data_IF_161939186159
#
_entry.id   IF_161939186159
#
_cell.length_a   1.000
_cell.length_b   1.000
_cell.length_c   1.000
_cell.angle_alpha   90.00
_cell.angle_beta   90.00
_cell.angle_gamma   90.00
#
_symmetry.space_group_name_H-M   'P 1'
#
loop_
_entity.id
_entity.type
_entity.pdbx_description
1 polymer ?
#
# COMPACT_ATOMS: atom_id res chain seq x y z
N UNK A 1 -2.44 51.19 -34.37
CA UNK A 1 -2.31 49.98 -34.95
C UNK A 1 -1.03 49.34 -33.54
N UNK A 2 -1.60 48.53 -32.91
CA UNK A 2 -0.67 47.89 -32.17
C UNK A 2 -1.39 47.70 -31.14
N UNK A 3 -2.19 46.29 -30.85
CA UNK A 3 -2.69 46.00 -29.79
C UNK A 3 -1.49 45.83 -28.87
N UNK A 4 -2.15 45.47 -27.30
CA UNK A 4 -0.64 44.67 -25.93
C UNK A 4 -1.59 43.83 -25.73
N UNK A 5 -1.25 42.49 -25.11
CA UNK A 5 -2.04 41.44 -24.87
C UNK A 5 -2.53 41.32 -23.17
N UNK A 6 -2.99 40.66 -22.70
CA UNK A 6 -3.59 40.70 -21.44
C UNK A 6 -3.24 39.51 -21.12
N UNK A 7 -2.19 38.84 -20.13
CA UNK A 7 -2.32 37.86 -19.52
C UNK A 7 -2.67 37.58 -17.90
N UNK A 8 -3.70 37.27 -18.05
CA UNK A 8 -4.60 36.76 -17.08
C UNK A 8 -4.17 35.22 -16.58
N UNK A 9 -3.40 35.46 -14.91
CA UNK A 9 -2.62 34.05 -14.44
C UNK A 9 -3.66 33.84 -13.56
N UNK A 10 -4.27 33.08 -14.22
CA UNK A 10 -5.40 31.95 -13.33
C UNK A 10 -4.52 31.08 -12.50
N UNK A 11 -4.75 31.14 -10.82
CA UNK A 11 -4.05 30.11 -10.16
C UNK A 11 -5.39 29.11 -9.95
N UNK A 12 -4.93 28.01 -10.33
CA UNK A 12 -6.12 26.91 -10.01
C UNK A 12 -6.07 26.97 -8.20
N UNK A 13 -6.12 26.96 -7.01
CA UNK A 13 -6.56 26.64 -6.16
C UNK A 13 -7.15 25.34 -6.21
N UNK A 14 -6.86 24.48 -6.34
CA UNK A 14 -7.24 23.00 -5.54
C UNK A 14 -8.30 23.58 -4.50
N UNK A 15 -9.91 23.88 -4.93
CA UNK A 15 -10.76 23.50 -3.57
C UNK A 15 -10.65 21.98 -3.09
N UNK A 16 -9.50 21.69 -2.13
CA UNK A 16 -9.92 20.28 -1.27
C UNK A 16 -11.54 20.80 -1.07
N UNK A 17 -11.98 19.85 -1.45
CA UNK A 17 -13.50 19.46 -1.07
C UNK A 17 -13.32 19.05 0.64
N UNK A 18 -13.87 19.84 1.60
CA UNK A 18 -13.74 19.95 3.07
C UNK A 18 -14.79 18.54 3.28
N UNK A 19 -14.58 17.39 3.14
CA UNK A 19 -14.79 16.23 3.71
C UNK A 19 -14.59 16.59 5.09
N UNK A 20 -15.79 16.72 6.17
CA UNK A 20 -15.76 16.96 7.42
C UNK A 20 -15.65 15.35 7.79
N UNK A 21 -14.30 15.11 7.52
CA UNK A 21 -13.55 13.57 8.28
C UNK A 21 -12.33 14.41 9.46
N UNK A 22 -13.12 14.53 11.06
CA UNK A 22 -11.54 15.02 11.74
C UNK A 22 -10.48 13.86 11.65
N UNK A 23 -10.43 12.61 11.10
CA UNK A 23 -9.36 11.93 10.65
C UNK A 23 -8.63 12.08 9.57
N UNK A 24 -7.65 12.77 9.12
CA UNK A 24 -6.76 12.18 8.13
C UNK A 24 -5.85 11.03 7.85
N UNK A 25 -6.09 10.58 6.90
CA UNK A 25 -5.34 9.10 6.47
C UNK A 25 -3.87 9.62 5.85
N UNK A 26 -2.55 9.59 6.60
CA UNK A 26 -1.40 9.48 6.43
C UNK A 26 -0.66 9.13 5.33
N UNK A 27 -0.61 7.78 5.72
CA UNK A 27 0.11 6.78 4.98
C UNK A 27 -0.65 5.69 5.11
N UNK A 28 -0.85 4.48 3.36
CA UNK A 28 0.13 5.18 2.41
C UNK A 28 -0.21 6.18 1.67
N UNK A 29 1.42 6.99 1.35
CA UNK A 29 0.76 8.18 0.40
C UNK A 29 1.25 7.76 -1.25
N UNK A 30 1.40 8.74 -2.05
CA UNK A 30 1.46 8.74 -3.26
C UNK A 30 3.07 8.41 -3.56
N UNK A 31 3.02 7.41 -4.76
CA UNK A 31 4.38 6.73 -5.08
C UNK A 31 4.94 5.63 -3.93
N UNK A 32 3.83 5.48 -2.89
CA UNK A 32 4.10 4.27 -2.08
C UNK A 32 4.07 3.23 -2.80
N UNK A 33 5.40 2.01 -2.88
CA UNK A 33 5.05 0.53 -3.35
C UNK A 33 5.08 -0.82 -1.93
N UNK A 34 4.00 -0.93 -1.80
CA UNK A 34 3.86 -2.12 -1.08
C UNK A 34 3.88 -3.47 -1.63
N UNK A 35 4.71 -4.19 -0.96
CA UNK A 35 4.90 -5.25 -1.71
C UNK A 35 3.86 -6.78 -0.65
N UNK A 36 3.64 -7.33 -1.76
CA UNK A 36 2.47 -8.30 -1.13
C UNK A 36 3.34 -9.36 -0.39
N UNK A 37 2.77 -9.92 0.70
CA UNK A 37 2.33 -10.36 1.75
C UNK A 37 3.68 -9.36 2.89
N UNK A 38 4.19 -8.48 2.54
CA UNK A 38 4.97 -8.25 3.73
C UNK A 38 3.67 -6.91 4.35
N UNK A 39 4.45 -6.80 5.74
CA UNK A 39 3.38 -6.22 6.64
C UNK A 39 4.19 -4.26 6.48
N UNK A 40 2.79 -3.84 6.68
CA UNK A 40 3.47 -2.32 6.36
C UNK A 40 2.01 -1.60 8.11
N UNK A 41 2.81 -0.45 8.57
CA UNK A 41 1.59 0.63 9.05
C UNK A 41 1.18 1.25 7.79
N UNK A 42 -0.25 1.71 8.20
CA UNK A 42 -1.68 2.21 7.85
C UNK A 42 -1.41 3.25 8.98
N UNK A 43 -1.22 4.81 8.41
CA UNK A 43 -1.24 5.89 9.38
C UNK A 43 -2.34 6.93 9.14
N UNK A 44 -2.87 7.61 10.48
CA UNK A 44 -3.88 8.74 10.57
C UNK A 44 -3.23 9.33 11.26
N UNK A 45 -4.06 10.93 11.30
CA UNK A 45 -3.57 12.18 11.99
C UNK A 45 -5.03 12.43 12.48
N UNK A 46 -5.18 13.52 13.37
CA UNK A 46 -5.81 14.79 13.56
C UNK A 46 -5.88 15.29 12.99
N UNK A 47 -7.26 16.08 11.73
CA UNK A 47 -6.70 17.08 10.76
C UNK A 47 -7.19 18.50 11.36
N UNK A 48 -7.29 18.39 12.98
CA UNK A 48 -7.23 19.91 13.48
C UNK A 48 -8.89 19.93 13.91
N UNK A 49 -9.61 19.50 13.01
CA UNK A 49 -11.31 20.12 12.44
C UNK A 49 -12.02 19.62 14.14
N UNK A 50 -13.43 20.29 13.82
CA UNK A 50 -14.24 19.60 15.24
C UNK A 50 -15.51 19.33 14.51
N UNK A 51 -15.95 17.99 15.20
CA UNK A 51 -15.30 17.81 16.70
C UNK A 51 -14.18 16.77 16.38
N UNK A 52 -12.77 16.82 17.40
CA UNK A 52 -11.99 16.29 17.19
C UNK A 52 -12.06 14.71 17.24
N UNK A 53 -10.61 14.44 16.33
CA UNK A 53 -10.39 12.61 16.07
C UNK A 53 -11.13 11.78 17.21
N UNK A 54 -10.91 11.73 18.13
CA UNK A 54 -10.89 11.13 19.14
C UNK A 54 -12.41 11.05 19.95
N UNK A 55 -12.86 12.21 19.56
CA UNK A 55 -14.27 12.12 19.58
C UNK A 55 -15.22 11.51 18.65
N UNK A 56 -14.81 11.69 17.42
CA UNK A 56 -15.78 11.60 15.95
C UNK A 56 -15.24 10.08 15.48
N UNK A 57 -14.21 9.28 15.79
CA UNK A 57 -13.45 8.71 15.40
C UNK A 57 -13.33 7.01 16.27
N UNK A 58 -14.46 6.63 16.85
CA UNK A 58 -15.16 6.19 18.23
C UNK A 58 -14.78 4.43 17.72
N UNK A 59 -15.13 4.69 16.48
CA UNK A 59 -15.33 2.74 16.37
C UNK A 59 -15.39 3.39 14.73
N UNK A 60 -14.46 2.60 13.92
CA UNK A 60 -14.12 2.90 12.89
C UNK A 60 -13.71 1.51 12.10
N UNK A 61 -13.95 1.25 10.37
CA UNK A 61 -13.18 0.38 9.68
C UNK A 61 -12.15 1.09 8.92
N UNK A 62 -11.14 0.11 8.51
CA UNK A 62 -10.77 0.63 6.93
C UNK A 62 -10.65 -0.74 6.40
N UNK A 63 -11.42 -0.31 4.95
CA UNK A 63 -11.47 -1.09 3.90
C UNK A 63 -10.46 -0.77 2.73
N UNK A 64 -9.67 -1.64 2.03
CA UNK A 64 -8.86 -1.63 0.90
C UNK A 64 -9.85 -1.41 -0.41
N UNK A 65 -9.91 -0.20 -1.40
CA UNK A 65 -10.51 -0.24 -2.03
C UNK A 65 -9.77 0.13 -3.63
N UNK A 66 -10.42 0.00 -4.78
CA UNK A 66 -9.85 0.53 -5.96
C UNK A 66 -10.96 1.23 -6.65
N UNK A 67 -10.66 1.57 -8.08
CA UNK A 67 -11.83 1.78 -9.30
C UNK A 67 -11.67 3.60 -9.33
N UNK A 68 -12.55 4.20 -9.99
CA UNK A 68 -12.11 5.72 -9.58
C UNK A 68 -13.15 6.32 -8.74
N UNK A 69 -12.70 7.84 -8.87
CA UNK A 69 -13.63 8.80 -7.45
C UNK A 69 -15.12 8.60 -7.49
N UNK A 70 -15.80 8.19 -8.63
CA UNK A 70 -17.20 8.42 -8.51
C UNK A 70 -17.54 6.85 -8.41
N UNK A 71 -17.19 5.63 -8.82
CA UNK A 71 -17.19 4.66 -8.43
C UNK A 71 -16.27 3.69 -8.00
N UNK A 72 -15.81 3.75 -7.01
CA UNK A 72 -15.16 3.62 -5.72
C UNK A 72 -15.60 1.60 -5.35
N UNK A 73 -14.66 0.72 -5.87
CA UNK A 73 -15.18 -0.69 -5.53
C UNK A 73 -14.43 -1.19 -4.17
N UNK A 74 -14.85 -1.88 -3.37
CA UNK A 74 -14.26 -2.32 -2.51
C UNK A 74 -13.67 -3.89 -2.84
N UNK A 75 -12.49 -4.02 -1.85
CA UNK A 75 -11.82 -5.37 -2.17
C UNK A 75 -12.09 -6.21 -1.26
N UNK A 76 -11.17 -5.72 0.21
CA UNK A 76 -11.82 -6.34 1.39
C UNK A 76 -11.48 -5.34 2.45
N UNK A 77 -12.00 -5.74 3.84
CA UNK A 77 -11.80 -5.50 5.11
C UNK A 77 -10.51 -5.51 5.54
N UNK A 78 -10.01 -4.42 5.90
CA UNK A 78 -8.58 -4.52 6.57
C UNK A 78 -8.49 -4.73 7.90
N UNK A 79 -9.35 -3.86 8.47
CA UNK A 79 -9.61 -3.86 10.28
C UNK A 79 -11.16 -3.40 10.38
N UNK A 80 -11.79 -3.62 11.62
CA UNK A 80 -13.05 -3.05 12.06
C UNK A 80 -12.71 -2.84 13.60
N UNK A 81 -13.69 -1.88 13.94
CA UNK A 81 -13.81 -1.72 15.43
C UNK A 81 -12.34 -1.52 16.12
N UNK A 82 -12.29 -0.35 15.09
CA UNK A 82 -10.82 0.64 15.48
C UNK A 82 -11.44 1.75 16.26
N UNK A 83 -10.50 2.38 17.30
CA UNK A 83 -10.92 3.53 17.43
C UNK A 83 -9.54 4.42 18.08
N UNK A 84 -9.91 5.86 17.75
CA UNK A 84 -8.93 7.26 17.88
C UNK A 84 -8.90 7.43 19.24
N UNK A 85 -10.29 6.98 20.05
CA UNK A 85 -10.78 7.57 21.89
C UNK A 85 -9.22 7.34 22.58
N UNK A 86 -8.39 5.91 22.20
CA UNK A 86 -6.74 5.98 23.01
C UNK A 86 -5.88 6.58 22.28
N UNK A 87 -6.02 7.15 21.44
CA UNK A 87 -5.21 7.92 20.75
C UNK A 87 -3.97 7.15 19.48
N UNK A 88 -4.25 6.19 19.48
CA UNK A 88 -3.86 5.34 18.22
C UNK A 88 -4.12 5.95 16.77
N UNK A 89 -3.24 6.37 16.12
CA UNK A 89 -2.35 6.80 14.96
C UNK A 89 -2.99 5.75 13.62
N UNK A 90 -2.02 4.22 14.07
CA UNK A 90 -1.71 3.45 13.16
C UNK A 90 -2.51 1.64 13.37
N UNK A 91 -1.74 1.17 12.14
CA UNK A 91 -3.04 -0.22 11.94
C UNK A 91 -1.68 -0.82 11.44
N UNK A 92 -1.33 -2.22 11.61
CA UNK A 92 -0.29 -2.89 10.86
C UNK A 92 -1.15 -4.15 10.08
N UNK A 93 -0.86 -3.83 8.98
CA UNK A 93 -1.33 -4.72 7.64
C UNK A 93 -0.84 -5.55 6.86
N UNK A 94 -0.95 -6.67 6.38
CA UNK A 94 -0.19 -7.67 5.92
C UNK A 94 -1.05 -7.41 4.49
N UNK A 95 -0.09 -7.36 3.48
CA UNK A 95 -0.69 -6.55 1.94
C UNK A 95 -1.22 -8.21 1.49
N UNK A 96 -2.42 -7.95 1.37
CA UNK A 96 -2.99 -9.20 0.17
C UNK A 96 -2.48 -9.34 -1.44
N UNK A 97 -2.61 -10.51 -1.84
CA UNK A 97 -2.15 -10.70 -3.45
C UNK A 97 -3.51 -9.71 -3.97
N UNK A 98 -3.04 -9.46 -5.30
CA UNK A 98 -3.91 -8.53 -5.84
C UNK A 98 -3.68 -8.68 -7.65
N UNK A 99 -4.69 -8.33 -7.97
CA UNK A 99 -4.22 -7.84 -9.69
C UNK A 99 -5.66 -6.71 -10.49
N UNK A 100 -4.65 -5.98 -10.90
CA UNK A 100 -3.32 -6.02 -11.40
C UNK A 100 -2.43 -5.51 -10.26
N UNK A 101 -0.81 -6.00 -10.32
CA UNK A 101 -0.19 -4.88 -9.15
C UNK A 101 0.14 -3.48 -9.98
N UNK A 102 -0.27 -2.62 -9.41
CA UNK A 102 -0.54 -1.16 -9.75
C UNK A 102 -0.95 -0.02 -8.96
N UNK A 103 -0.54 0.49 -8.98
CA UNK A 103 -1.06 2.28 -8.38
C UNK A 103 -1.97 2.66 -8.44
N UNK A 104 -2.97 1.45 -8.19
CA UNK A 104 -4.80 2.30 -8.38
C UNK A 104 -4.97 1.42 -7.38
N UNK A 105 -4.67 1.52 -5.79
CA UNK A 105 -5.43 1.19 -4.38
C UNK A 105 -5.19 1.89 -3.78
N UNK A 106 -6.50 2.28 -3.03
CA UNK A 106 -6.48 3.38 -1.55
C UNK A 106 -7.32 2.57 -0.49
N UNK A 107 -7.01 3.41 0.53
CA UNK A 107 -7.33 2.88 1.93
C UNK A 107 -8.81 4.31 2.16
N UNK A 108 -9.94 3.31 2.36
CA UNK A 108 -11.55 4.21 2.98
C UNK A 108 -11.38 3.87 4.41
N UNK A 109 -11.53 4.77 4.97
CA UNK A 109 -11.63 4.89 6.60
C UNK A 109 -13.36 5.26 6.89
N UNK A 110 -14.08 4.53 7.29
CA UNK A 110 -15.41 4.60 7.70
C UNK A 110 -15.93 4.91 8.90
N UNK A 111 -16.65 5.72 9.90
CA UNK A 111 -16.70 5.76 11.32
C UNK A 111 -18.60 5.23 11.17
N UNK A 112 -18.89 5.07 12.30
CA UNK A 112 -20.35 4.78 12.72
C UNK A 112 -21.38 5.76 12.18
N UNK A 113 -21.02 6.62 11.97
CA UNK A 113 -21.68 7.80 11.67
C UNK A 113 -21.92 8.12 10.37
N UNK A 114 -21.08 6.95 9.19
CA UNK A 114 -21.31 7.38 8.12
C UNK A 114 -19.72 8.30 7.42
N UNK A 115 -19.22 9.26 7.73
CA UNK A 115 -18.38 10.10 7.60
C UNK A 115 -17.07 9.04 6.71
N UNK A 116 -16.45 9.42 6.06
CA UNK A 116 -15.72 8.80 5.19
C UNK A 116 -14.26 9.56 5.46
N UNK A 117 -13.09 8.97 5.31
CA UNK A 117 -11.69 9.86 5.03
C UNK A 117 -10.88 8.85 3.67
N UNK A 118 -9.97 9.40 2.91
CA UNK A 118 -9.28 8.14 1.69
C UNK A 118 -7.72 8.08 2.07
N UNK A 119 -7.05 7.85 2.43
CA UNK A 119 -6.01 7.65 1.72
C UNK A 119 -5.65 8.40 0.21
N UNK A 120 -4.49 8.20 -0.44
CA UNK A 120 -4.21 8.68 -1.69
C UNK A 120 -3.65 7.42 -2.50
N UNK A 121 -3.62 7.34 -3.54
CA UNK A 121 -3.72 5.96 -4.59
C UNK A 121 -2.19 5.81 -4.08
N UNK A 122 -1.95 4.55 -3.95
CA UNK A 122 -0.45 3.57 -3.86
C UNK A 122 -0.27 2.39 -4.80
N UNK A 123 0.78 2.15 -4.68
CA UNK A 123 0.80 0.53 -5.48
C UNK A 123 1.21 -0.65 -5.04
N UNK A 124 0.44 -1.53 -4.76
CA UNK A 124 0.52 -2.74 -4.48
C UNK A 124 1.55 -3.56 -5.72
N UNK A 125 2.37 -4.35 -5.65
CA UNK A 125 3.48 -4.81 -6.30
C UNK A 125 3.59 -6.41 -5.42
N UNK A 126 3.96 -6.93 -7.32
CA UNK A 126 4.22 -8.41 -6.84
C UNK A 126 6.05 -8.71 -6.03
N UNK A 127 6.28 -9.90 -5.70
CA UNK A 127 7.26 -9.52 -4.92
C UNK A 127 8.66 -9.53 -5.95
N UNK A 128 8.57 -8.99 -7.38
CA UNK A 128 9.91 -8.91 -8.10
C UNK A 128 9.54 -7.38 -7.92
N UNK A 129 9.03 -6.96 -7.46
CA UNK A 129 8.80 -5.52 -7.21
C UNK A 129 7.97 -4.96 -8.69
N UNK A 130 7.94 -5.05 -9.86
CA UNK A 130 7.16 -4.64 -10.89
C UNK A 130 5.41 -4.54 -10.78
N UNK A 131 5.70 -3.29 -11.09
CA UNK A 131 4.61 -2.16 -11.48
C UNK A 131 3.86 -2.00 -12.88
N UNK A 132 2.84 -2.83 -12.75
CA UNK A 132 1.65 -2.91 -14.20
C UNK A 132 1.21 -0.96 -14.13
N UNK A 133 0.85 -0.79 -15.39
CA UNK A 133 0.55 0.88 -15.33
C UNK A 133 -1.02 0.17 -15.49
N UNK A 134 -1.62 1.49 -14.72
CA UNK A 134 -2.85 1.95 -14.30
C UNK A 134 -3.34 1.75 -15.60
N UNK A 135 -5.25 1.11 -15.66
CA UNK A 135 -5.25 0.82 -16.85
C UNK A 135 -6.09 1.96 -17.57
N UNK A 136 -6.69 3.47 -16.78
CA UNK A 136 -6.40 4.53 -17.18
C UNK A 136 -6.09 5.39 -16.33
N UNK A 137 -5.23 6.58 -17.26
CA UNK A 137 -4.16 7.39 -17.30
C UNK A 137 -4.92 8.86 -16.69
N UNK A 138 -6.53 9.01 -16.97
CA UNK A 138 -7.94 9.99 -16.22
C UNK A 138 -8.58 9.44 -15.69
N UNK A 139 -9.37 10.15 -14.87
CA UNK A 139 -10.39 10.16 -14.06
C UNK A 139 -12.09 10.26 -15.42
N UNK A 140 -12.90 9.55 -15.54
CA UNK A 140 -14.28 9.96 -16.25
C UNK A 140 -14.44 11.72 -16.46
N UNK A 141 -14.04 12.05 -15.20
CA UNK A 141 -14.46 13.37 -14.93
C UNK A 141 -13.46 14.41 -15.63
N UNK A 142 -12.28 14.19 -16.15
CA UNK A 142 -11.01 14.86 -17.01
C UNK A 142 -9.78 15.07 -16.10
N UNK A 143 -10.03 14.83 -14.70
CA UNK A 143 -8.58 15.12 -13.98
C UNK A 143 -7.28 14.22 -14.22
N UNK A 144 -6.55 14.59 -14.50
CA UNK A 144 -4.77 13.85 -14.30
C UNK A 144 -4.89 12.65 -13.81
N UNK A 145 -5.47 11.83 -12.82
CA UNK A 145 -5.74 10.75 -11.59
C UNK A 145 -6.13 9.33 -11.93
N UNK A 146 -4.43 8.90 -12.68
CA UNK A 146 -4.94 7.33 -12.96
C UNK A 146 -5.86 6.40 -12.12
N UNK A 147 -6.30 5.50 -12.50
CA UNK A 147 -6.96 4.47 -12.13
C UNK A 147 -7.58 3.38 -12.95
N UNK A 148 -7.69 2.44 -11.72
CA UNK A 148 -7.98 0.72 -12.56
C UNK A 148 -9.21 0.12 -11.61
N UNK A 149 -9.72 -0.79 -11.99
CA UNK A 149 -10.50 -2.15 -11.17
C UNK A 149 -9.51 -2.89 -11.25
N UNK A 150 -8.67 -3.48 -9.92
CA UNK A 150 -8.21 -4.41 -9.02
C UNK A 150 -9.15 -5.08 -8.63
N UNK A 151 -8.56 -6.58 -8.21
CA UNK A 151 -9.42 -7.75 -7.44
C UNK A 151 -8.29 -8.47 -6.42
N UNK A 152 -8.86 -9.01 -5.94
CA UNK A 152 -8.14 -9.81 -4.82
C UNK A 152 -7.78 -11.16 -5.81
N UNK A 153 -6.07 -11.45 -5.65
CA UNK A 153 -5.82 -12.21 -6.41
C UNK A 153 -6.07 -13.72 -5.71
N UNK A 154 -6.03 -15.20 -6.13
CA UNK A 154 -6.34 -16.07 -5.32
C UNK A 154 -4.70 -16.39 -4.86
N UNK A 155 -4.65 -16.56 -3.64
CA UNK A 155 -3.17 -16.82 -2.79
C UNK A 155 -2.76 -17.87 -3.70
N UNK A 156 -1.60 -18.33 -4.20
CA UNK A 156 -1.24 -19.33 -4.96
C UNK A 156 0.02 -20.26 -3.88
N UNK A 157 -1.05 -20.94 -3.64
CA UNK A 157 -0.21 -22.31 -2.59
C UNK A 157 0.66 -22.49 -3.73
N UNK A 158 1.51 -22.51 -3.33
CA UNK A 158 2.67 -23.17 -3.51
C UNK A 158 2.54 -25.10 -3.03
N UNK A 159 2.54 -25.57 -4.23
CA UNK A 159 2.11 -27.10 -3.27
C UNK A 159 3.55 -27.41 -3.48
N UNK A 160 3.74 -27.32 -1.48
CA UNK A 160 4.67 -28.32 -1.04
C UNK A 160 3.87 -29.21 -1.02
N UNK A 161 4.61 -30.18 -2.19
CA UNK A 161 4.36 -32.00 -2.56
C UNK A 161 5.60 -32.69 -1.38
N UNK A 162 4.69 -32.45 -0.25
CA UNK A 162 5.28 -33.43 0.70
C UNK A 162 4.04 -34.21 0.72
N UNK A 163 4.47 -35.39 0.26
CA UNK A 163 4.19 -36.88 -0.05
C UNK A 163 4.09 -37.28 1.74
N UNK A 164 3.08 -36.95 2.59
CA UNK A 164 3.02 -37.60 3.37
C UNK A 164 1.43 -38.51 3.41
N UNK A 165 1.85 -39.78 2.74
CA UNK A 165 0.72 -40.70 2.93
C UNK A 165 0.45 -41.44 4.03
N UNK A 166 -0.19 -41.12 4.89
CA UNK A 166 -0.84 -41.26 5.69
C UNK A 166 -1.83 -42.66 5.55
N UNK A 167 -1.97 -44.15 6.34
CA UNK A 167 -2.37 -45.27 5.95
C UNK A 167 -4.00 -45.12 6.08
N UNK A 168 -4.62 -45.86 4.44
CA UNK A 168 -5.73 -46.06 4.45
C UNK A 168 -5.85 -47.39 5.40
N UNK A 169 -6.82 -47.47 6.44
CA UNK A 169 -7.55 -48.76 7.02
C UNK A 169 -8.07 -49.73 6.05
N UNK A 170 -8.08 -50.55 5.44
CA UNK A 170 -8.86 -51.41 4.76
C UNK A 170 -7.75 -52.82 5.12
N UNK A 171 -8.61 -53.84 6.20
CA UNK A 171 -8.17 -54.95 7.06
C UNK A 171 -8.61 -55.80 5.50
N UNK A 172 -7.98 -56.84 4.30
CA UNK A 172 -8.27 -58.04 3.87
C UNK A 172 -7.28 -58.60 3.17
N UNK A 173 -6.84 -59.60 4.08
CA UNK A 173 -6.36 -60.93 3.22
C UNK A 173 -4.37 -61.05 2.75
N UNK A 174 -3.89 -61.83 3.54
CA UNK A 174 -2.81 -63.37 3.34
C UNK A 174 -1.61 -63.07 2.24
N UNK A 175 -1.08 -62.63 2.77
CA UNK A 175 0.25 -63.83 2.51
C UNK A 175 0.69 -63.61 1.32
N UNK A 176 2.65 -62.70 1.23
CA UNK A 176 3.81 -63.86 1.11
C UNK A 176 5.03 -62.82 1.08
N UNK A 177 6.01 -62.82 2.05
CA UNK A 177 7.34 -63.30 1.59
C UNK A 177 7.26 -62.89 0.19
N UNK A 178 8.67 -61.85 0.20
CA UNK A 178 10.06 -62.34 0.35
C UNK A 178 10.91 -60.91 0.41
N UNK A 179 12.11 -61.42 0.61
CA UNK A 179 13.33 -60.36 1.00
C UNK A 179 14.16 -60.02 0.19
N UNK A 180 15.00 -58.53 0.61
CA UNK A 180 16.47 -58.26 0.71
C UNK A 180 16.83 -57.99 -0.67
N UNK A 181 17.10 -56.65 -0.77
CA UNK A 181 18.87 -56.02 -0.49
C UNK A 181 18.71 -54.45 -1.23
N UNK A 182 19.86 -53.76 -0.61
CA UNK A 182 19.69 -52.15 -0.87
C UNK A 182 20.51 -51.78 -2.32
N UNK A 183 20.51 -51.14 -2.95
CA UNK A 183 20.81 -50.81 -4.19
C UNK A 183 21.84 -49.10 -3.79
N UNK A 184 22.79 -49.03 -3.83
CA UNK A 184 23.82 -47.38 -3.92
C UNK A 184 23.21 -46.16 -4.72
N UNK A 185 23.19 -45.36 -4.13
CA UNK A 185 23.16 -44.48 -5.09
C UNK A 185 23.89 -43.27 -4.58
N UNK A 186 25.51 -43.54 -5.87
CA UNK A 186 25.85 -42.59 -6.07
C UNK A 186 25.59 -41.78 -6.63
N UNK A 187 25.96 -40.23 -7.05
CA UNK A 187 25.76 -39.05 -8.23
C UNK A 187 26.21 -37.95 -7.37
N UNK A 188 27.22 -37.22 -6.99
CA UNK A 188 28.46 -36.39 -7.56
C UNK A 188 27.88 -35.12 -8.30
N UNK A 189 27.74 -34.27 -8.34
CA UNK A 189 27.17 -33.13 -9.03
C UNK A 189 27.65 -32.05 -8.53
N UNK A 190 29.13 -32.00 -9.34
CA UNK A 190 30.16 -30.26 -9.14
C UNK A 190 29.41 -29.47 -9.76
N UNK A 191 29.30 -27.99 -9.29
CA UNK A 191 29.03 -27.45 -9.87
C UNK A 191 30.10 -26.04 -9.86
N UNK A 192 30.66 -25.70 -10.90
CA UNK A 192 31.99 -25.08 -10.99
C UNK A 192 31.45 -23.62 -10.98
N UNK A 193 32.56 -22.63 -10.18
CA UNK A 193 32.15 -21.30 -10.05
C UNK A 193 32.57 -21.06 -11.36
N UNK A 194 32.69 -20.04 -12.25
CA UNK A 194 32.67 -18.99 -12.97
C UNK A 194 32.94 -17.98 -12.36
N UNK A 195 34.11 -17.38 -12.26
CA UNK A 195 34.18 -15.67 -11.69
C UNK A 195 34.10 -14.97 -12.99
N UNK A 196 33.72 -13.74 -12.86
CA UNK A 196 33.62 -12.40 -13.67
C UNK A 196 34.08 -11.35 -13.50
N UNK A 197 35.21 -11.21 -13.12
CA UNK A 197 35.72 -9.29 -12.74
C UNK A 197 35.67 -8.06 -13.39
N UNK A 198 35.48 -7.31 -12.55
CA UNK A 198 35.82 -5.65 -13.30
C UNK A 198 34.38 -5.14 -14.00
N UNK A 199 34.30 -3.98 -14.16
CA UNK A 199 35.00 -2.85 -13.92
C UNK A 199 34.24 -1.72 -13.26
N UNK A 200 34.66 -0.55 -12.40
CA UNK A 200 33.97 0.51 -11.40
C UNK A 200 33.85 1.90 -12.83
N UNK A 201 32.75 2.51 -12.16
CA UNK A 201 32.97 3.77 -12.93
C UNK A 201 32.71 4.56 -11.37
N UNK A 202 33.14 5.82 -11.03
CA UNK A 202 33.03 6.79 -10.06
C UNK A 202 31.80 8.14 -10.22
N UNK A 203 31.42 8.59 -9.65
CA UNK A 203 30.93 9.62 -10.01
C UNK A 203 30.26 10.34 -8.16
N UNK A 204 31.51 11.04 -8.00
CA UNK A 204 31.42 12.16 -6.78
C UNK A 204 29.78 12.85 -6.20
N UNK A 205 30.59 12.30 -4.84
CA UNK A 205 29.44 13.29 -3.60
C UNK A 205 29.77 14.67 -4.00
N UNK A 206 28.85 15.44 -3.97
CA UNK A 206 28.04 16.94 -3.94
C UNK A 206 27.69 16.89 -2.48
N UNK A 207 28.48 17.57 -1.37
CA UNK A 207 28.23 18.13 0.00
C UNK A 207 27.80 19.40 0.12
N UNK A 208 26.62 19.54 0.05
CA UNK A 208 25.90 20.85 0.04
C UNK A 208 25.55 21.27 1.59
N UNK A 209 25.67 22.03 2.17
CA UNK A 209 26.23 22.29 3.56
C UNK A 209 24.77 22.68 4.07
N UNK A 210 24.28 22.33 5.30
CA UNK A 210 24.15 22.55 6.18
C UNK A 210 24.21 24.20 7.09
N UNK A 211 23.67 25.36 6.45
CA UNK A 211 23.92 26.53 7.15
C UNK A 211 22.44 27.29 7.32
N UNK A 212 21.80 27.38 8.51
CA UNK A 212 21.09 27.90 9.39
C UNK A 212 20.03 28.94 9.03
N UNK A 213 19.27 28.16 9.25
CA UNK A 213 17.70 29.17 8.71
C UNK A 213 17.89 29.61 10.58
N UNK A 214 17.58 30.91 11.09
CA UNK A 214 17.02 31.64 11.56
C UNK A 214 15.62 31.55 12.19
N UNK A 215 15.15 31.26 12.96
CA UNK A 215 13.73 31.54 12.74
C UNK A 215 13.55 33.17 13.09
N UNK A 216 12.74 34.26 12.75
CA UNK A 216 12.53 34.86 12.87
C UNK A 216 10.95 35.16 13.58
N UNK A 217 10.97 34.90 14.69
CA UNK A 217 9.95 35.51 15.77
C UNK A 217 8.91 36.25 15.32
N UNK A 218 7.93 36.12 14.78
CA UNK A 218 6.75 37.38 14.12
C UNK A 218 6.36 37.49 15.61
N UNK A 219 6.46 38.44 15.92
CA UNK A 219 5.49 39.23 16.98
C UNK A 219 3.80 39.65 16.98
N UNK A 220 3.15 38.32 17.86
CA UNK A 220 2.16 38.52 17.45
C UNK A 220 1.33 39.93 17.56
N UNK A 221 0.30 40.76 17.98
CA UNK A 221 -0.07 41.60 18.79
C UNK A 221 -1.41 41.27 19.69
N UNK A 222 -0.58 41.34 20.85
CA UNK A 222 -1.45 40.62 22.17
C UNK A 222 -2.99 41.58 21.97
N UNK A 223 -4.02 40.54 22.03
CA UNK A 223 -5.68 41.21 22.31
C UNK A 223 -6.05 42.07 23.29
N UNK A 224 -6.85 43.37 22.66
CA UNK A 224 -6.99 44.24 23.52
C UNK A 224 -7.97 43.97 24.55
N UNK A 225 -7.68 44.29 25.64
CA UNK A 225 -8.76 43.88 26.75
C UNK A 225 -10.00 45.00 26.96
#
# INVERSE_FOLDING_TARGET
MFSSFITFGLSLIALSHLTNASLAPSYPEPGTKWTVGKEYDITWEDDGLTPAMQNGWKNFKIDLMTGDNMDQKFLTNVASNLSAATGSTSFKYTVPNVSPYSSIYFFMFTNEDGENAWTTRFAIVGEDNKEEAPANQMQPTGEKIPWGVGKLAEKTTLIDNDTSSGPTSSDEERGQKIAAAPVKLGNDNEIATMDDEEEEESLSEEQVGNDKIKAAAIDLPKPNV
#
